data_IF_814292066150
#
_entry.id   IF_814292066150
#
_cell.length_a   1.000
_cell.length_b   1.000
_cell.length_c   1.000
_cell.angle_alpha   90.00
_cell.angle_beta   90.00
_cell.angle_gamma   90.00
#
_symmetry.space_group_name_H-M   'P 1'
#
loop_
_entity.id
_entity.type
_entity.pdbx_description
1 polymer ?
#
# COMPACT_ATOMS: atom_id res chain seq x y z
N UNK A 1 11.78 -40.06 8.95
CA UNK A 1 12.48 -38.58 8.41
C UNK A 1 11.17 -37.37 7.96
N UNK A 2 11.23 -36.63 9.40
CA UNK A 2 10.63 -35.63 9.58
C UNK A 2 11.23 -34.38 8.60
N UNK A 3 10.98 -33.93 7.71
CA UNK A 3 10.80 -32.70 6.82
C UNK A 3 10.66 -31.47 7.69
N UNK A 4 11.76 -30.85 8.14
CA UNK A 4 11.20 -29.60 8.83
C UNK A 4 10.59 -28.16 7.62
N UNK A 5 9.51 -28.23 7.55
CA UNK A 5 9.23 -26.43 6.98
C UNK A 5 9.31 -25.36 7.30
N UNK A 6 10.11 -25.18 7.26
CA UNK A 6 10.14 -23.56 7.79
C UNK A 6 9.45 -23.08 7.08
N UNK A 7 8.44 -21.86 7.45
CA UNK A 7 7.27 -21.35 7.24
C UNK A 7 7.71 -19.89 6.32
N UNK A 8 7.72 -19.86 5.47
CA UNK A 8 8.03 -18.69 4.08
C UNK A 8 7.39 -17.64 4.90
N UNK A 9 7.56 -16.60 5.75
CA UNK A 9 7.06 -15.75 5.57
C UNK A 9 7.11 -14.57 5.01
N UNK A 10 6.12 -14.44 3.97
CA UNK A 10 6.14 -13.05 3.50
C UNK A 10 5.67 -11.69 4.37
N UNK A 11 7.11 -11.79 4.77
CA UNK A 11 7.30 -10.42 5.91
C UNK A 11 7.58 -9.42 4.86
N UNK A 12 6.71 -8.41 4.85
CA UNK A 12 6.74 -6.73 4.94
C UNK A 12 7.47 -6.84 6.30
N UNK A 13 8.78 -7.19 6.07
CA UNK A 13 9.79 -6.74 7.51
C UNK A 13 9.94 -5.11 7.83
N UNK A 14 9.54 -4.83 8.30
CA UNK A 14 9.77 -3.27 8.78
C UNK A 14 10.71 -3.82 10.03
N UNK A 15 12.46 -3.83 9.85
CA UNK A 15 12.90 -4.37 10.73
C UNK A 15 13.08 -2.90 12.28
N UNK A 16 12.23 -2.45 12.49
CA UNK A 16 12.55 -1.59 13.92
C UNK A 16 13.96 -2.22 14.72
N UNK A 17 15.42 -2.03 13.89
CA UNK A 17 15.97 -2.42 14.91
C UNK A 17 16.59 -1.82 15.92
N UNK A 18 16.26 -1.38 17.44
CA UNK A 18 16.32 -0.77 17.86
C UNK A 18 18.07 -1.13 18.73
N UNK A 19 19.12 -1.33 18.18
CA UNK A 19 20.27 -1.93 19.68
C UNK A 19 21.64 -1.03 18.38
N UNK A 20 21.89 -0.04 19.62
CA UNK A 20 23.09 0.71 19.18
C UNK A 20 24.45 -0.08 18.69
N UNK A 21 24.60 -0.48 17.54
CA UNK A 21 26.46 -1.17 17.42
C UNK A 21 26.99 0.18 17.62
N UNK A 22 28.47 -0.23 17.83
CA UNK A 22 29.70 0.94 17.31
C UNK A 22 29.73 1.13 16.53
N UNK A 23 30.05 2.89 16.92
CA UNK A 23 30.76 3.51 15.57
C UNK A 23 31.75 2.69 15.26
N UNK A 24 31.87 1.99 14.31
CA UNK A 24 32.85 1.83 13.38
C UNK A 24 33.77 3.04 12.35
N UNK A 25 34.78 3.48 12.56
CA UNK A 25 35.73 4.19 12.26
C UNK A 25 35.93 4.29 10.68
N UNK A 26 34.98 5.41 10.04
CA UNK A 26 35.45 4.92 8.68
C UNK A 26 37.04 5.36 8.32
N UNK A 27 36.95 4.18 7.29
CA UNK A 27 38.57 4.16 6.71
C UNK A 27 37.99 4.69 5.03
N UNK A 28 38.93 5.39 4.67
CA UNK A 28 38.60 5.87 3.66
C UNK A 28 39.63 5.94 2.14
N UNK A 29 39.74 4.20 2.37
CA UNK A 29 40.52 3.38 1.37
C UNK A 29 39.95 2.30 0.43
N UNK A 30 38.41 2.42 0.68
CA UNK A 30 37.72 1.29 -0.23
C UNK A 30 37.76 2.31 -1.97
N UNK A 31 38.74 1.82 -2.70
CA UNK A 31 39.06 1.91 -4.27
C UNK A 31 37.74 1.80 -4.84
N UNK A 32 36.72 2.82 -5.37
CA UNK A 32 36.19 2.97 -5.71
C UNK A 32 35.69 2.16 -7.47
N UNK A 33 35.07 0.89 -6.70
CA UNK A 33 34.27 -0.09 -8.10
C UNK A 33 33.89 1.09 -9.25
N UNK A 34 35.11 0.65 -10.51
CA UNK A 34 34.48 0.78 -11.58
C UNK A 34 33.21 0.62 -11.67
N UNK A 35 32.61 2.27 -12.18
CA UNK A 35 31.04 2.52 -12.68
C UNK A 35 30.37 1.40 -13.14
N UNK A 36 30.96 0.55 -13.76
CA UNK A 36 30.82 -0.85 -14.42
C UNK A 36 29.89 -1.84 -13.89
N UNK A 37 31.18 -2.17 -12.65
CA UNK A 37 31.07 -3.55 -11.68
C UNK A 37 30.09 -2.62 -11.06
N UNK A 38 29.81 -1.28 -10.45
CA UNK A 38 28.75 -1.20 -9.14
C UNK A 38 27.49 -1.47 -10.40
N UNK A 39 27.36 -1.25 -11.13
CA UNK A 39 25.68 -1.29 -12.16
C UNK A 39 25.93 -2.84 -12.73
N UNK A 40 26.61 -3.46 -12.43
CA UNK A 40 26.61 -5.23 -12.53
C UNK A 40 26.35 -6.14 -11.09
N UNK A 41 26.97 -5.22 -10.29
CA UNK A 41 26.74 -5.71 -8.77
C UNK A 41 24.87 -5.33 -8.48
N UNK A 42 24.70 -4.41 -8.57
CA UNK A 42 23.43 -3.67 -8.61
C UNK A 42 22.01 -4.57 -9.43
N UNK A 43 22.17 -4.86 -10.45
CA UNK A 43 21.89 -5.82 -11.06
C UNK A 43 21.32 -7.30 -10.79
N UNK A 44 22.83 -7.42 -10.56
CA UNK A 44 23.08 -9.01 -10.31
C UNK A 44 21.87 -9.13 -8.62
N UNK A 45 22.03 -8.18 -8.20
CA UNK A 45 21.55 -7.96 -6.75
C UNK A 45 19.89 -7.68 -6.86
N UNK A 46 19.26 -6.84 -8.12
CA UNK A 46 17.98 -7.48 -7.78
C UNK A 46 17.09 -7.98 -8.81
N UNK A 47 18.00 -8.91 -9.56
CA UNK A 47 17.54 -10.32 -10.09
C UNK A 47 17.57 -11.41 -9.18
N UNK A 48 18.74 -11.42 -8.29
CA UNK A 48 18.26 -12.39 -7.17
C UNK A 48 17.26 -12.50 -6.32
N UNK A 49 16.99 -11.20 -5.78
CA UNK A 49 15.65 -10.60 -5.51
C UNK A 49 14.49 -11.37 -6.11
N UNK A 50 14.48 -11.01 -7.50
CA UNK A 50 13.52 -11.37 -8.27
C UNK A 50 13.13 -12.88 -8.41
N UNK A 51 14.17 -12.88 -9.12
CA UNK A 51 13.76 -14.45 -8.75
C UNK A 51 13.42 -15.40 -7.36
N UNK A 52 14.12 -15.25 -6.30
CA UNK A 52 13.49 -15.29 -5.57
C UNK A 52 12.17 -15.27 -4.53
N UNK A 53 11.56 -14.12 -5.01
CA UNK A 53 10.05 -13.30 -4.16
C UNK A 53 9.62 -13.02 -5.24
N UNK A 54 9.42 -13.14 -6.54
CA UNK A 54 9.00 -12.52 -7.46
C UNK A 54 7.09 -13.18 -7.82
N UNK A 55 6.24 -12.99 -7.49
CA UNK A 55 4.54 -14.01 -7.15
C UNK A 55 4.67 -14.65 -8.66
N UNK A 56 5.16 -14.92 -9.44
CA UNK A 56 5.19 -15.42 -10.87
C UNK A 56 6.89 -16.20 -10.72
N UNK A 57 7.01 -16.32 -10.01
CA UNK A 57 9.02 -16.59 -10.14
C UNK A 57 8.69 -18.05 -11.29
N UNK A 58 7.85 -18.83 -10.65
CA UNK A 58 8.00 -20.06 -11.72
C UNK A 58 7.63 -20.29 -12.74
N UNK A 59 6.96 -19.19 -13.53
CA UNK A 59 6.62 -19.03 -15.12
C UNK A 59 8.06 -18.29 -15.86
N UNK A 60 9.13 -17.79 -15.21
CA UNK A 60 9.95 -17.03 -15.53
C UNK A 60 11.25 -17.81 -15.89
N UNK A 61 11.78 -17.81 -17.20
CA UNK A 61 13.33 -18.19 -17.69
C UNK A 61 14.25 -17.19 -17.24
N UNK A 62 14.75 -17.49 -15.72
CA UNK A 62 15.61 -16.55 -14.91
C UNK A 62 17.10 -16.69 -15.43
N UNK A 63 17.61 -17.20 -16.41
CA UNK A 63 18.69 -17.41 -17.17
C UNK A 63 18.67 -16.73 -17.93
N UNK A 64 17.72 -16.71 -19.22
CA UNK A 64 17.43 -16.12 -20.03
C UNK A 64 16.96 -14.45 -19.89
N UNK A 65 16.57 -13.89 -19.19
CA UNK A 65 15.92 -12.76 -18.12
C UNK A 65 17.46 -12.19 -17.92
N UNK A 66 18.17 -12.64 -17.30
CA UNK A 66 19.72 -12.52 -16.45
C UNK A 66 20.18 -12.04 -17.65
N UNK A 67 20.30 -12.70 -18.55
CA UNK A 67 21.12 -13.16 -19.62
C UNK A 67 21.01 -11.47 -20.54
N UNK A 68 19.71 -11.19 -20.75
CA UNK A 68 19.25 -10.38 -21.55
C UNK A 68 19.60 -9.04 -20.73
N UNK A 69 19.49 -8.77 -19.47
CA UNK A 69 19.09 -7.70 -18.85
C UNK A 69 20.66 -7.41 -18.76
N UNK A 70 21.85 -8.25 -19.19
CA UNK A 70 23.13 -7.73 -18.71
C UNK A 70 23.27 -7.61 -19.78
N UNK A 71 22.89 -7.74 -21.49
CA UNK A 71 23.40 -7.16 -22.44
C UNK A 71 22.80 -5.79 -22.78
N UNK A 72 21.53 -5.56 -22.04
CA UNK A 72 20.96 -4.30 -21.96
C UNK A 72 22.05 -3.38 -21.58
N UNK A 73 22.61 -3.30 -20.23
CA UNK A 73 23.95 -2.89 -19.33
C UNK A 73 24.51 -2.65 -19.90
N UNK A 74 25.36 -3.52 -21.08
CA UNK A 74 26.18 -3.40 -21.64
C UNK A 74 26.26 -2.16 -22.93
N UNK A 75 25.16 -1.42 -23.12
CA UNK A 75 24.55 -0.58 -23.65
C UNK A 75 24.86 0.88 -23.26
N UNK A 76 24.76 0.64 -22.17
CA UNK A 76 25.15 1.71 -21.01
C UNK A 76 26.06 2.74 -20.32
N UNK A 77 26.00 3.78 -20.51
CA UNK A 77 27.03 5.06 -20.79
C UNK A 77 26.89 5.24 -19.20
N UNK A 78 26.31 5.14 -17.98
CA UNK A 78 26.88 5.29 -16.74
C UNK A 78 26.00 4.50 -15.63
N UNK A 79 26.72 5.08 -14.62
CA UNK A 79 26.48 3.75 -13.49
C UNK A 79 24.67 3.80 -13.35
N UNK A 80 24.00 4.87 -13.70
CA UNK A 80 22.29 4.71 -13.11
C UNK A 80 21.88 4.09 -14.28
N UNK A 81 22.11 3.33 -15.50
CA UNK A 81 21.89 2.43 -16.38
C UNK A 81 21.30 1.31 -15.68
N UNK A 82 21.97 0.64 -14.42
CA UNK A 82 21.86 -0.40 -13.73
C UNK A 82 19.80 -0.21 -13.34
N UNK A 83 19.66 1.06 -12.82
CA UNK A 83 18.15 1.09 -12.71
C UNK A 83 17.21 0.86 -14.18
N UNK A 84 18.42 1.69 -15.06
CA UNK A 84 17.46 0.87 -16.39
C UNK A 84 16.91 -0.18 -16.78
N UNK A 85 18.16 -0.97 -16.49
CA UNK A 85 18.15 -2.16 -17.21
C UNK A 85 17.02 -3.77 -15.71
N UNK A 86 17.36 -2.90 -14.38
CA UNK A 86 16.73 -3.37 -13.57
C UNK A 86 14.78 -3.07 -14.17
N UNK A 87 14.27 -1.53 -14.39
CA UNK A 87 12.97 -1.28 -14.98
C UNK A 87 13.14 -2.19 -16.01
N UNK A 88 13.54 -2.20 -17.24
CA UNK A 88 13.65 -2.98 -18.36
C UNK A 88 13.21 -5.08 -17.70
N UNK A 89 14.15 -5.55 -16.96
CA UNK A 89 13.32 -6.55 -16.23
C UNK A 89 11.89 -6.68 -16.02
N UNK A 90 11.25 -5.39 -15.49
CA UNK A 90 10.09 -5.79 -14.84
C UNK A 90 9.04 -5.58 -16.27
N UNK A 91 9.36 -4.59 -17.15
CA UNK A 91 8.87 -4.58 -18.09
C UNK A 91 8.78 -6.02 -18.94
N UNK A 92 9.95 -7.00 -19.00
CA UNK A 92 9.34 -8.33 -19.59
C UNK A 92 8.51 -9.26 -19.25
N UNK A 93 8.89 -9.21 -17.22
CA UNK A 93 7.90 -9.72 -17.14
C UNK A 93 6.34 -9.39 -16.71
N UNK A 94 6.11 -8.59 -18.06
CA UNK A 94 4.97 -7.72 -17.55
C UNK A 94 4.49 -6.97 -16.77
N UNK A 95 5.21 -7.01 -15.86
CA UNK A 95 4.89 -5.85 -14.83
C UNK A 95 4.99 -4.63 -14.40
N UNK A 96 3.54 -4.41 -13.77
CA UNK A 96 3.68 -2.35 -13.52
C UNK A 96 3.77 -1.90 -12.35
N UNK A 97 3.63 -2.51 -11.90
CA UNK A 97 3.72 -2.25 -10.11
C UNK A 97 4.97 -2.23 -9.39
N UNK A 98 5.88 -3.04 -9.87
CA UNK A 98 7.44 -3.27 -9.46
C UNK A 98 8.01 -2.20 -9.72
N UNK A 99 8.89 -1.91 -8.97
CA UNK A 99 9.77 -0.53 -9.80
C UNK A 99 10.71 -0.52 -8.46
N UNK A 100 12.11 0.45 -8.51
CA UNK A 100 13.00 1.04 -7.88
C UNK A 100 13.20 2.54 -7.58
N UNK A 101 13.55 2.84 -6.53
CA UNK A 101 13.21 4.02 -5.37
C UNK A 101 14.92 3.85 -5.49
N UNK A 102 15.52 5.31 -5.88
CA UNK A 102 16.39 5.79 -5.58
C UNK A 102 16.83 6.01 -4.18
N UNK A 103 17.84 6.18 -3.96
CA UNK A 103 18.64 6.31 -2.71
C UNK A 103 17.84 7.26 -2.01
N UNK A 104 17.45 8.38 -2.46
CA UNK A 104 17.38 9.87 -1.98
C UNK A 104 15.68 9.53 -1.50
N UNK A 105 15.37 9.14 -2.51
CA UNK A 105 13.59 8.66 -2.10
C UNK A 105 13.34 7.53 -1.13
N UNK A 106 14.03 6.66 -0.97
CA UNK A 106 14.27 5.75 -0.39
C UNK A 106 14.39 5.89 1.36
N UNK A 107 15.31 6.83 1.66
CA UNK A 107 15.59 7.14 3.08
C UNK A 107 14.09 8.21 3.21
N UNK A 108 14.01 9.01 2.55
CA UNK A 108 12.62 9.92 2.50
C UNK A 108 11.26 8.52 3.76
N UNK A 109 11.29 7.65 2.44
CA UNK A 109 10.43 6.95 2.74
C UNK A 109 10.39 6.25 4.00
N UNK A 110 11.77 5.83 4.07
CA UNK A 110 12.11 5.16 5.10
C UNK A 110 11.87 5.72 6.89
N UNK A 111 11.80 7.10 6.51
CA UNK A 111 11.97 8.27 7.50
C UNK A 111 13.79 8.13 8.20
N UNK A 112 14.31 7.63 7.57
CA UNK A 112 15.70 7.87 7.93
C UNK A 112 16.25 9.43 7.81
N UNK A 113 15.50 10.22 6.79
CA UNK A 113 15.68 11.77 6.68
C UNK A 113 15.04 12.48 7.79
N UNK A 114 15.30 13.25 9.08
CA UNK A 114 14.30 14.10 9.77
C UNK A 114 13.19 14.84 9.08
N UNK A 115 12.23 14.58 9.48
CA UNK A 115 10.99 15.50 8.87
C UNK A 115 10.97 17.18 9.78
N UNK A 116 11.68 17.40 9.01
CA UNK A 116 12.44 18.70 9.81
C UNK A 116 11.34 19.96 9.86
N UNK A 117 10.22 19.91 9.32
CA UNK A 117 9.00 20.50 8.82
C UNK A 117 7.56 19.98 8.58
N UNK A 118 6.69 20.31 8.83
CA UNK A 118 5.07 20.49 8.91
C UNK A 118 5.07 19.78 6.94
N UNK A 119 5.93 20.95 6.57
CA UNK A 119 5.70 20.73 4.49
C UNK A 119 6.72 19.41 4.27
N UNK A 120 7.44 18.71 4.98
CA UNK A 120 7.77 17.22 4.79
C UNK A 120 6.76 15.89 5.06
N UNK A 121 5.49 16.04 5.72
CA UNK A 121 4.76 15.64 6.38
C UNK A 121 3.53 15.34 5.10
N UNK A 122 3.49 16.73 4.33
CA UNK A 122 2.40 16.87 3.27
C UNK A 122 2.95 16.51 1.68
N UNK A 123 3.91 15.63 1.61
CA UNK A 123 4.43 15.22 0.61
C UNK A 123 4.90 14.10 1.20
N UNK A 124 4.11 13.41 1.57
CA UNK A 124 4.43 11.90 2.68
C UNK A 124 2.76 11.34 2.49
N UNK A 125 2.12 12.14 2.97
CA UNK A 125 0.66 11.86 3.15
C UNK A 125 -0.40 13.03 2.69
N UNK A 126 -1.52 12.51 2.20
CA UNK A 126 -2.59 12.80 1.68
C UNK A 126 -3.43 13.84 2.59
N UNK A 127 -4.36 13.93 1.75
CA UNK A 127 -5.42 15.35 2.98
C UNK A 127 -6.51 13.94 3.59
N UNK A 128 -6.53 13.97 5.02
CA UNK A 128 -7.73 13.59 5.81
C UNK A 128 -8.65 14.09 6.14
N UNK A 129 -9.50 14.25 5.71
CA UNK A 129 -11.02 15.44 5.64
C UNK A 129 -12.37 14.83 6.16
N UNK A 130 -12.83 15.41 6.71
CA UNK A 130 -14.38 14.45 6.80
C UNK A 130 -15.57 15.48 7.34
N UNK A 131 -16.27 15.25 6.91
CA UNK A 131 -17.58 16.66 7.13
C UNK A 131 -18.83 15.55 7.13
N UNK A 132 -19.81 16.46 7.67
CA UNK A 132 -21.64 15.74 7.41
C UNK A 132 -21.77 16.47 6.41
N UNK A 133 -22.44 15.64 5.43
CA UNK A 133 -23.09 16.04 3.83
C UNK A 133 -24.69 16.26 4.63
N UNK A 134 -24.96 15.59 5.83
CA UNK A 134 -26.27 15.63 6.28
C UNK A 134 -26.38 15.47 7.71
N UNK A 135 -27.77 15.57 8.29
CA UNK A 135 -27.58 15.37 9.52
C UNK A 135 -27.46 13.62 9.58
N UNK A 136 -27.40 13.01 8.79
CA UNK A 136 -27.43 11.29 9.01
C UNK A 136 -26.42 10.73 8.32
N UNK A 137 -25.59 11.03 7.40
CA UNK A 137 -24.54 11.19 6.17
C UNK A 137 -23.08 12.05 6.64
N UNK A 138 -22.45 11.19 7.31
CA UNK A 138 -20.87 10.87 7.16
C UNK A 138 -20.13 10.86 6.06
N UNK A 139 -18.69 11.75 5.58
CA UNK A 139 -18.11 11.56 4.43
C UNK A 139 -16.96 11.51 4.92
N UNK A 140 -15.57 11.14 4.59
CA UNK A 140 -14.15 10.34 4.76
C UNK A 140 -13.54 10.36 3.54
N UNK A 141 -12.11 11.51 3.86
CA UNK A 141 -11.13 10.86 2.70
C UNK A 141 -10.18 9.74 3.42
N UNK A 142 -9.55 9.08 2.57
CA UNK A 142 -9.15 8.57 3.44
C UNK A 142 -7.43 8.59 2.33
N UNK A 143 -6.05 9.02 3.08
CA UNK A 143 -5.17 9.32 2.48
C UNK A 143 -4.86 8.63 1.92
N UNK A 144 -3.49 8.73 0.77
CA UNK A 144 -2.18 8.50 0.27
C UNK A 144 -1.35 8.20 1.45
N UNK A 145 -0.30 7.47 1.59
CA UNK A 145 0.48 7.07 2.73
C UNK A 145 2.00 6.53 2.10
N UNK A 146 2.75 7.61 1.96
CA UNK A 146 4.33 6.95 1.01
C UNK A 146 5.18 7.16 2.20
N UNK A 147 4.98 6.28 3.09
CA UNK A 147 6.21 6.80 4.38
C UNK A 147 5.42 4.72 5.05
N UNK A 148 6.73 4.28 5.88
CA UNK A 148 6.98 3.03 6.47
C UNK A 148 7.19 4.07 7.63
N UNK A 149 7.59 5.12 8.41
CA UNK A 149 7.97 5.54 9.33
C UNK A 149 7.03 5.17 10.31
N UNK A 150 7.35 4.64 11.38
CA UNK A 150 6.10 3.98 12.43
C UNK A 150 5.87 5.10 12.91
N UNK A 151 5.64 6.16 13.34
CA UNK A 151 5.40 7.12 13.86
C UNK A 151 4.33 8.08 13.26
N UNK A 152 4.70 8.24 11.62
CA UNK A 152 3.93 8.78 10.64
C UNK A 152 2.90 7.88 10.72
N UNK A 153 3.14 6.62 10.34
CA UNK A 153 1.81 5.50 10.45
C UNK A 153 0.59 5.72 11.51
N UNK A 154 1.68 5.57 12.79
CA UNK A 154 0.44 5.75 13.93
C UNK A 154 -0.39 7.08 14.01
N UNK A 155 0.48 7.81 13.53
CA UNK A 155 -0.10 9.63 13.52
C UNK A 155 -1.11 9.34 12.49
N UNK A 156 -1.08 9.05 11.44
CA UNK A 156 -2.05 9.27 9.97
C UNK A 156 -3.41 7.92 10.35
N UNK A 157 -3.14 6.73 11.07
CA UNK A 157 -4.16 6.24 12.22
C UNK A 157 -5.12 6.42 12.88
N UNK A 158 -4.59 7.25 13.72
CA UNK A 158 -4.48 8.68 15.30
C UNK A 158 -5.45 8.97 14.24
N UNK A 159 -5.14 10.02 13.43
CA UNK A 159 -6.25 11.19 12.74
C UNK A 159 -7.23 10.83 11.95
N UNK A 160 -6.95 9.55 11.38
CA UNK A 160 -8.38 8.97 10.82
C UNK A 160 -9.52 8.84 11.81
N UNK A 161 -8.98 7.74 12.36
CA UNK A 161 -9.88 7.42 14.00
C UNK A 161 -10.35 8.68 14.54
N UNK A 162 -9.36 9.98 14.83
CA UNK A 162 -10.44 11.11 15.19
C UNK A 162 -11.37 11.63 14.77
N UNK A 163 -11.03 11.55 13.05
CA UNK A 163 -12.24 12.11 12.29
C UNK A 163 -13.28 11.59 12.44
N UNK A 164 -13.36 9.85 12.61
CA UNK A 164 -14.44 9.17 12.29
C UNK A 164 -15.00 9.58 13.91
N UNK A 165 -14.38 9.33 15.05
CA UNK A 165 -14.82 10.10 16.18
C UNK A 165 -15.70 11.28 16.02
N UNK A 166 -15.18 12.09 15.73
CA UNK A 166 -15.78 13.84 15.41
C UNK A 166 -16.68 13.54 14.77
N UNK A 167 -17.13 12.63 13.76
CA UNK A 167 -18.42 12.56 12.78
C UNK A 167 -19.46 11.75 13.98
N UNK A 168 -18.79 11.05 14.78
CA UNK A 168 -20.12 9.65 15.32
C UNK A 168 -21.30 10.28 16.51
N UNK A 169 -20.28 11.56 16.85
CA UNK A 169 -21.18 12.46 17.59
C UNK A 169 -23.01 12.34 17.40
N UNK A 170 -23.31 11.85 16.40
CA UNK A 170 -24.66 12.05 16.22
C UNK A 170 -25.23 10.46 16.12
N UNK A 171 -24.72 9.64 16.26
CA UNK A 171 -24.69 7.99 16.04
C UNK A 171 -24.84 8.15 14.49
N UNK A 172 -23.86 8.31 13.50
CA UNK A 172 -23.97 8.20 12.35
C UNK A 172 -23.96 6.99 12.07
N UNK A 173 -25.05 6.39 11.32
CA UNK A 173 -25.21 5.01 10.34
C UNK A 173 -24.27 4.80 9.52
N UNK A 174 -24.94 6.11 7.96
CA UNK A 174 -24.51 6.28 6.88
C UNK A 174 -23.23 7.44 6.78
N UNK A 175 -21.90 5.92 5.83
CA UNK A 175 -20.92 6.97 5.58
C UNK A 175 -20.34 7.17 3.86
N UNK A 176 -19.44 8.06 3.91
CA UNK A 176 -18.83 7.96 2.35
C UNK A 176 -17.73 8.15 2.62
N UNK A 177 -17.00 7.09 2.20
CA UNK A 177 -15.34 6.74 2.12
C UNK A 177 -14.87 6.71 1.01
N UNK A 178 -14.22 8.14 0.65
CA UNK A 178 -13.76 8.81 -0.36
C UNK A 178 -12.60 8.16 -0.89
N UNK A 179 -11.81 7.37 -1.84
CA UNK A 179 -10.58 6.50 -1.90
C UNK A 179 -10.54 7.25 -3.53
N UNK A 180 -11.32 8.47 -4.24
CA UNK A 180 -11.19 8.61 -5.63
C UNK A 180 -9.67 9.32 -5.85
N UNK A 181 -9.11 9.99 -4.89
CA UNK A 181 -7.61 10.30 -4.90
C UNK A 181 -6.84 9.69 -3.98
N UNK A 182 -6.71 8.54 -3.71
CA UNK A 182 -5.51 7.79 -2.79
C UNK A 182 -4.96 6.71 -4.06
N UNK A 183 -3.74 7.32 -3.96
CA UNK A 183 -2.82 7.14 -4.92
C UNK A 183 -2.00 6.41 -4.38
N UNK A 184 -2.24 5.51 -3.77
CA UNK A 184 -1.58 4.16 -2.81
C UNK A 184 -0.66 4.32 -1.74
N UNK A 185 0.16 3.68 -1.61
CA UNK A 185 1.52 3.71 -0.45
C UNK A 185 1.26 2.45 0.34
N UNK A 186 1.23 2.89 1.74
CA UNK A 186 1.31 1.79 2.81
C UNK A 186 -0.07 2.04 3.48
N UNK A 187 -0.77 0.60 3.34
CA UNK A 187 -2.13 0.20 3.59
C UNK A 187 -2.48 -0.25 4.90
N UNK A 188 -1.24 -0.08 5.55
CA UNK A 188 -1.37 0.07 7.19
C UNK A 188 -1.90 0.34 8.15
N UNK A 189 -1.52 2.07 7.97
CA UNK A 189 -2.19 2.57 8.51
C UNK A 189 -3.41 3.36 8.40
N UNK A 190 -3.60 2.94 7.14
CA UNK A 190 -5.25 3.34 6.67
C UNK A 190 -6.13 2.24 6.78
N UNK A 191 -5.80 0.97 6.97
CA UNK A 191 -6.41 -0.25 7.58
C UNK A 191 -6.72 -0.05 8.69
N UNK A 192 -5.99 0.64 9.57
CA UNK A 192 -5.73 0.76 11.17
C UNK A 192 -6.76 2.29 11.47
N UNK A 193 -6.55 2.39 10.47
CA UNK A 193 -7.86 4.28 11.17
C UNK A 193 -9.21 4.00 10.68
N UNK A 194 -9.58 3.31 9.28
CA UNK A 194 -10.82 2.77 9.01
C UNK A 194 -11.22 1.57 9.86
N UNK A 195 -10.95 0.92 10.77
CA UNK A 195 -11.36 -0.06 11.72
C UNK A 195 -12.54 0.26 12.77
N UNK A 196 -12.44 1.27 12.81
CA UNK A 196 -14.16 1.32 13.71
C UNK A 196 -15.17 1.52 12.87
N UNK A 197 -14.85 1.17 11.07
CA UNK A 197 -16.06 1.38 10.48
C UNK A 197 -16.09 0.18 9.69
N UNK A 198 -15.22 -0.88 9.32
CA UNK A 198 -15.59 -2.19 9.32
C UNK A 198 -15.52 -3.29 10.75
N UNK A 199 -14.99 -2.60 11.89
CA UNK A 199 -15.36 -3.92 13.04
C UNK A 199 -13.62 -4.78 12.62
N UNK A 200 -14.08 -5.10 14.21
CA UNK A 200 -12.90 -6.43 13.87
C UNK A 200 -13.20 -7.66 12.72
N UNK A 201 -11.70 -8.13 12.27
CA UNK A 201 -11.91 -9.77 11.66
C UNK A 201 -11.25 -9.14 10.41
N UNK A 202 -11.63 -10.43 9.33
CA UNK A 202 -10.55 -10.79 8.44
C UNK A 202 -11.29 -9.45 6.94
N UNK A 203 -10.30 -8.70 6.66
CA UNK A 203 -10.39 -7.74 5.32
C UNK A 203 -10.32 -8.30 4.24
N UNK A 204 -9.39 -8.98 3.87
CA UNK A 204 -9.09 -9.81 2.88
C UNK A 204 -7.56 -10.60 3.10
N UNK A 205 -6.67 -10.84 2.24
CA UNK A 205 -5.78 -11.63 2.13
C UNK A 205 -5.02 -11.73 1.09
N UNK A 206 -3.45 -11.85 1.40
CA UNK A 206 -2.36 -11.59 0.42
C UNK A 206 -2.31 -13.16 0.04
N UNK A 207 -2.10 -13.19 -1.05
CA UNK A 207 -1.83 -14.24 -1.77
C UNK A 207 -0.66 -14.64 -2.63
N UNK A 208 0.07 -15.51 -1.86
CA UNK A 208 1.18 -16.21 -2.83
C UNK A 208 1.48 -17.50 -2.76
N UNK A 209 2.01 -17.90 -3.82
CA UNK A 209 2.27 -19.86 -4.14
C UNK A 209 0.98 -20.49 -3.18
N UNK A 210 0.14 -20.10 -3.45
CA UNK A 210 -0.94 -21.01 -2.84
C UNK A 210 -1.51 -20.78 -1.59
N UNK A 211 -0.59 -20.07 -0.57
CA UNK A 211 -0.98 -19.30 0.33
C UNK A 211 -1.63 -18.01 0.51
N UNK A 212 -2.22 -18.43 1.83
CA UNK A 212 -3.77 -17.09 2.10
C UNK A 212 -2.82 -16.21 3.18
N UNK A 213 -2.40 -15.32 3.18
CA UNK A 213 -2.27 -14.39 4.72
C UNK A 213 -3.21 -13.51 4.79
N UNK A 214 -3.89 -13.60 6.21
CA UNK A 214 -5.69 -12.71 6.35
C UNK A 214 -4.57 -11.52 6.46
N UNK A 215 -5.48 -10.64 5.86
CA UNK A 215 -5.31 -8.87 6.65
C UNK A 215 -6.29 -8.56 7.21
N UNK A 216 -6.07 -8.36 8.58
CA UNK A 216 -6.84 -8.08 9.59
C UNK A 216 -7.15 -7.03 10.48
N UNK A 217 -8.20 -6.38 10.82
CA UNK A 217 -8.01 -5.71 12.59
C UNK A 217 -8.35 -6.17 13.36
N UNK A 218 -8.02 -5.87 14.56
CA UNK A 218 -8.28 -5.84 15.86
C UNK A 218 -8.15 -4.81 16.55
N UNK A 219 -9.16 -4.35 17.87
CA UNK A 219 -8.87 -3.67 18.56
C UNK A 219 -7.57 -1.83 18.95
N UNK A 220 -8.41 -1.60 17.48
CA UNK A 220 -6.97 -0.89 16.91
C UNK A 220 -5.95 -1.16 16.15
N UNK A 221 -5.68 -2.16 15.49
CA UNK A 221 -4.37 -2.53 15.27
C UNK A 221 -4.99 -3.26 13.88
N UNK A 222 -3.87 -2.97 12.76
CA UNK A 222 -3.57 -3.71 11.31
C UNK A 222 -3.11 -4.51 11.92
N UNK A 223 -3.22 -5.80 11.01
CA UNK A 223 -2.62 -7.34 11.27
C UNK A 223 -2.29 -8.04 10.18
N UNK A 224 -1.05 -8.56 9.57
CA UNK A 224 -0.55 -9.23 8.10
C UNK A 224 -0.28 -10.78 9.11
N UNK A 225 -1.50 -11.75 9.20
CA UNK A 225 -1.17 -13.29 10.08
C UNK A 225 -1.85 -12.48 11.40
N UNK A 226 -0.70 -13.12 11.91
CA UNK A 226 -0.69 -12.56 13.29
C UNK A 226 0.10 -11.68 13.79
N UNK A 227 0.80 -10.89 13.22
CA UNK A 227 1.92 -9.65 13.21
C UNK A 227 1.26 -8.38 12.92
N UNK A 228 1.01 -7.75 14.34
CA UNK A 228 0.53 -6.76 14.22
C UNK A 228 1.83 -5.96 13.22
N UNK A 229 0.68 -5.11 12.41
CA UNK A 229 1.97 -3.85 11.64
C UNK A 229 1.60 -2.75 11.83
N UNK A 230 0.28 -2.15 11.83
CA UNK A 230 0.36 -1.29 12.64
C UNK A 230 -0.98 -1.14 13.30
N UNK A 231 -0.85 0.01 14.51
CA UNK A 231 -1.87 0.57 15.64
C UNK A 231 -2.17 1.63 15.71
N UNK A 232 -3.79 1.98 15.97
CA UNK A 232 -3.58 3.17 16.47
C UNK A 232 -2.62 3.84 18.57
N UNK A 233 -2.49 4.57 18.94
CA UNK A 233 -2.22 4.94 19.61
C UNK A 233 -2.88 4.64 21.22
N UNK A 234 -2.38 4.22 22.15
CA UNK A 234 -3.52 3.35 23.36
C UNK A 234 -4.31 4.58 23.39
N UNK A 235 -4.27 6.33 23.50
CA UNK A 235 -5.15 7.23 23.83
C UNK A 235 -6.20 7.42 22.93
N UNK A 236 -6.21 6.22 21.56
CA UNK A 236 -6.62 6.91 20.13
C UNK A 236 -7.93 6.05 19.88
N UNK A 237 -8.05 4.64 19.99
CA UNK A 237 -8.74 3.36 19.93
C UNK A 237 -10.12 3.99 20.17
N UNK A 238 -11.09 3.77 19.07
CA UNK A 238 -12.22 4.18 19.19
C UNK A 238 -12.84 3.29 18.36
N UNK A 239 -14.47 3.50 18.86
CA UNK A 239 -15.36 1.95 18.52
C UNK A 239 -16.77 3.18 18.20
N UNK A 240 -17.31 2.79 17.45
CA UNK A 240 -18.28 3.42 16.51
C UNK A 240 -19.58 3.00 17.75
N UNK A 241 -20.48 4.31 17.50
CA UNK A 241 -21.87 3.67 18.54
C UNK A 241 -22.61 3.03 17.71
N UNK A 242 -22.95 3.28 15.77
CA UNK A 242 -23.83 2.27 15.12
C UNK A 242 -23.11 1.01 15.05
N UNK A 243 -23.75 -0.09 15.42
CA UNK A 243 -23.85 -1.42 15.37
C UNK A 243 -23.84 -1.50 14.12
N UNK A 244 -24.89 -1.00 12.98
CA UNK A 244 -25.09 -1.40 11.44
C UNK A 244 -24.55 0.23 11.04
N UNK A 245 -23.58 -0.25 9.43
CA UNK A 245 -23.46 0.93 8.92
C UNK A 245 -23.54 0.88 7.60
N UNK A 246 -24.61 1.34 7.10
CA UNK A 246 -24.67 1.36 5.30
C UNK A 246 -23.35 2.27 4.57
N UNK A 247 -22.34 1.74 3.67
CA UNK A 247 -21.68 2.40 3.50
C UNK A 247 -20.56 2.87 1.84
N UNK A 248 -21.06 3.73 1.58
CA UNK A 248 -20.30 3.99 0.29
C UNK A 248 -18.96 4.04 0.29
N UNK A 249 -18.50 3.18 -0.80
CA UNK A 249 -16.83 3.68 -0.87
C UNK A 249 -16.88 4.39 -2.51
N UNK A 250 -16.47 5.55 -2.84
CA UNK A 250 -15.85 6.23 -3.45
C UNK A 250 -14.98 5.93 -4.00
N UNK A 251 -15.20 5.17 -5.50
CA UNK A 251 -13.24 4.93 -6.49
C UNK A 251 -13.33 5.37 -7.93
N UNK A 252 -12.31 5.65 -8.26
CA UNK A 252 -11.79 6.25 -9.53
C UNK A 252 -10.30 5.49 -9.98
N UNK A 253 -9.89 5.84 -11.44
CA UNK A 253 -9.10 6.04 -11.94
C UNK A 253 -7.84 5.78 -11.00
N UNK A 254 -7.71 6.80 -10.34
CA UNK A 254 -6.44 7.10 -9.37
C UNK A 254 -6.50 6.54 -7.90
N UNK A 255 -7.75 5.30 -7.73
CA UNK A 255 -7.79 4.53 -6.63
C UNK A 255 -6.98 3.46 -6.65
N UNK A 256 -5.71 3.49 -6.13
CA UNK A 256 -4.38 2.64 -6.52
C UNK A 256 -3.77 1.83 -5.80
N UNK A 257 -3.27 0.31 -6.03
CA UNK A 257 -2.25 -0.18 -5.22
C UNK A 257 -3.40 -0.05 -3.56
N UNK A 258 -2.22 0.32 -2.47
CA UNK A 258 -2.72 0.60 -1.27
C UNK A 258 -4.23 1.00 -1.15
N UNK A 259 -5.09 2.09 -1.88
CA UNK A 259 -6.14 2.36 -2.08
C UNK A 259 -7.06 1.49 -2.87
N UNK A 260 -6.49 0.45 -3.47
CA UNK A 260 -7.60 -1.14 -3.80
C UNK A 260 -7.45 -1.66 -2.63
N UNK A 261 -6.68 -2.18 -1.96
CA UNK A 261 -6.63 -2.95 -0.75
C UNK A 261 -8.00 -2.19 0.19
N UNK A 262 -7.82 -0.83 0.63
CA UNK A 262 -8.74 -0.50 1.24
C UNK A 262 -10.55 -0.87 0.81
N UNK A 263 -10.35 -0.60 -0.36
CA UNK A 263 -11.89 -0.86 -1.62
C UNK A 263 -11.88 -2.27 -1.48
N UNK A 264 -11.27 -3.23 -1.40
CA UNK A 264 -11.24 -4.66 -1.31
C UNK A 264 -11.64 -5.04 0.46
N UNK A 265 -11.57 -3.93 1.18
CA UNK A 265 -11.84 -4.67 2.97
C UNK A 265 -13.56 -4.23 2.39
N UNK A 266 -13.87 -3.35 1.93
CA UNK A 266 -15.56 -3.00 1.78
C UNK A 266 -15.99 -3.62 1.09
N UNK A 267 -15.44 -4.26 -0.39
CA UNK A 267 -16.24 -4.79 -1.79
C UNK A 267 -17.20 -5.88 -0.99
N UNK A 268 -18.39 -6.47 -1.64
CA UNK A 268 -19.22 -7.59 -1.13
C UNK A 268 -19.43 -7.52 0.40
N UNK A 269 -19.50 -6.89 1.59
CA UNK A 269 -20.06 -6.82 2.51
C UNK A 269 -21.40 -6.22 2.33
N UNK A 270 -22.32 -6.70 3.25
CA UNK A 270 -23.65 -6.32 3.57
C UNK A 270 -23.54 -5.10 3.68
N UNK A 271 -24.53 -4.23 3.37
CA UNK A 271 -24.37 -2.84 3.67
C UNK A 271 -23.55 -2.21 3.19
N UNK A 272 -23.07 -2.41 2.05
CA UNK A 272 -21.71 -1.50 1.48
C UNK A 272 -21.85 -1.65 0.04
N UNK A 273 -21.12 -0.83 -0.75
CA UNK A 273 -21.70 -0.24 -2.31
C UNK A 273 -20.51 0.13 -2.47
N UNK A 274 -19.45 -0.06 -3.53
CA UNK A 274 -18.61 0.65 -4.68
C UNK A 274 -19.58 1.52 -5.82
N UNK A 275 -19.01 2.80 -5.52
CA UNK A 275 -19.54 4.01 -6.43
C UNK A 275 -18.53 4.71 -7.16
N UNK A 276 -18.65 4.84 -8.43
CA UNK A 276 -17.69 5.27 -9.14
C UNK A 276 -17.14 4.45 -10.36
N UNK A 277 -16.23 4.93 -10.64
CA UNK A 277 -15.00 4.26 -11.88
C UNK A 277 -14.68 2.90 -11.53
N UNK A 278 -13.96 2.30 -12.21
CA UNK A 278 -13.03 1.31 -12.28
C UNK A 278 -11.77 1.52 -11.51
N UNK A 279 -11.22 1.21 -10.49
CA UNK A 279 -9.79 1.78 -9.85
C UNK A 279 -8.48 1.53 -10.63
N UNK A 280 -6.99 1.64 -10.44
CA UNK A 280 -5.86 1.12 -11.34
C UNK A 280 -5.82 -0.30 -11.87
N UNK A 281 -5.71 -0.55 -11.05
CA UNK A 281 -5.63 -2.44 -11.29
C UNK A 281 -3.84 -2.55 -10.67
N UNK A 282 -3.81 -2.18 -9.73
CA UNK A 282 -2.68 -2.73 -9.41
C UNK A 282 -2.92 -3.11 -8.15
N UNK A 283 -3.67 -4.09 -8.43
CA UNK A 283 -4.38 -5.38 -6.88
C UNK A 283 -3.37 -6.14 -6.89
N UNK A 284 -2.07 -5.57 -7.07
CA UNK A 284 -0.89 -6.90 -5.98
C UNK A 284 0.01 -6.38 -4.60
N UNK A 285 0.41 -7.18 -4.17
CA UNK A 285 1.05 -6.32 -2.82
C UNK A 285 3.06 -6.55 -3.06
N UNK A 286 3.67 -5.61 -2.81
CA UNK A 286 5.01 -5.54 -2.83
C UNK A 286 5.41 -5.51 -1.86
N UNK A 287 6.92 -6.16 -1.38
CA UNK A 287 7.59 -5.67 -0.63
C UNK A 287 9.49 -4.94 -0.71
N UNK A 288 9.76 -4.72 -0.12
CA UNK A 288 10.88 -3.48 -0.05
C UNK A 288 12.28 -4.70 0.14
N UNK A 289 12.94 -4.72 -0.66
CA UNK A 289 14.38 -4.85 -0.86
C UNK A 289 15.94 -3.50 -1.05
N UNK A 290 16.65 -4.26 -0.05
CA UNK A 290 17.48 -3.04 -0.01
C UNK A 290 18.82 -3.28 -1.17
N UNK A 291 18.98 -2.51 -2.07
CA UNK A 291 20.43 -2.65 -2.58
C UNK A 291 21.47 -2.00 -2.07
N UNK A 292 22.33 -2.41 -2.47
CA UNK A 292 23.85 -2.21 -2.28
C UNK A 292 24.50 -0.68 -1.91
N UNK A 293 23.40 -0.04 -3.04
CA UNK A 293 23.86 1.45 -3.33
C UNK A 293 22.70 2.34 -2.08
N UNK A 294 22.06 1.61 -1.57
CA UNK A 294 20.94 2.37 -0.29
C UNK A 294 19.53 2.76 -1.85
N UNK A 295 19.61 2.73 -2.70
CA UNK A 295 18.07 2.21 -3.37
C UNK A 295 17.27 1.26 -2.93
N UNK A 296 15.99 1.25 -3.22
CA UNK A 296 15.10 -0.05 -2.66
C UNK A 296 14.62 -0.48 -4.09
N UNK A 297 14.44 -1.84 -3.89
CA UNK A 297 13.52 -2.80 -5.05
C UNK A 297 12.59 -2.80 -4.25
N UNK A 298 10.81 -2.13 -5.07
CA UNK A 298 9.68 -2.71 -4.71
C UNK A 298 9.33 -3.64 -5.62
N UNK A 299 9.13 -4.65 -5.03
CA UNK A 299 8.94 -6.13 -6.03
C UNK A 299 7.29 -6.43 -5.60
N UNK A 300 7.13 -6.48 -6.30
CA UNK A 300 5.57 -7.52 -6.70
C UNK A 300 5.41 -9.00 -5.90
N UNK A 301 5.08 -9.50 -4.59
CA UNK A 301 5.31 -10.71 -4.19
C UNK A 301 4.29 -11.11 -3.96
N UNK A 302 2.79 -10.89 -4.02
CA UNK A 302 1.83 -11.64 -3.57
C UNK A 302 0.49 -10.85 -4.37
N UNK A 303 -0.80 -11.79 -5.17
CA UNK A 303 -1.94 -11.33 -5.04
C UNK A 303 -2.77 -10.81 -4.15
N UNK A 304 -3.67 -10.08 -4.04
CA UNK A 304 -4.71 -9.03 -3.33
C UNK A 304 -5.85 -10.55 -3.46
N UNK A 305 -6.64 -10.09 -2.33
CA UNK A 305 -7.88 -11.43 -2.05
C UNK A 305 -9.37 -10.50 -1.91
N UNK A 306 -9.51 -10.51 -1.71
CA UNK A 306 -10.75 -9.81 -0.72
C UNK A 306 -11.28 -10.51 0.17
N UNK A 307 -12.11 -10.52 1.27
CA UNK A 307 -12.65 -10.81 2.64
C UNK A 307 -13.49 -12.73 2.47
N UNK A 308 -13.81 -13.13 1.13
CA UNK A 308 -14.29 -14.16 0.76
C UNK A 308 -13.53 -14.85 0.41
N UNK A 309 -11.90 -13.81 0.33
CA UNK A 309 -10.33 -15.00 -0.23
C UNK A 309 -10.65 -15.24 -2.27
N UNK A 310 -11.55 -14.20 -2.41
CA UNK A 310 -11.70 -14.31 -3.88
C UNK A 310 -10.70 -13.41 -4.65
N UNK A 311 -9.07 -13.91 -5.22
CA UNK A 311 -8.33 -13.45 -5.85
C UNK A 311 -9.11 -11.93 -6.83
N UNK A 312 -8.55 -10.88 -6.71
CA UNK A 312 -8.70 -9.42 -7.58
C UNK A 312 -7.56 -9.38 -8.66
N UNK A 313 -7.90 -10.05 -9.56
CA UNK A 313 -7.08 -9.59 -10.97
C UNK A 313 -7.18 -7.99 -11.87
N UNK A 314 -6.62 -7.34 -11.52
CA UNK A 314 -6.83 -6.14 -12.13
C UNK A 314 -7.64 -5.00 -11.89
N UNK A 315 -8.46 -4.37 -12.59
CA UNK A 315 -9.47 -3.46 -12.03
C UNK A 315 -10.54 -3.94 -10.88
N UNK A 316 -10.60 -3.05 -9.60
CA UNK A 316 -11.57 -3.11 -9.17
C UNK A 316 -12.91 -2.99 -9.51
N UNK A 317 -14.25 -3.81 -9.96
CA UNK A 317 -15.28 -3.15 -10.42
C UNK A 317 -16.00 -2.58 -9.79
N UNK A 318 -16.43 -0.92 -9.39
CA UNK A 318 -17.74 -0.36 -8.63
C UNK A 318 -18.40 -1.76 -8.97
N UNK A 319 -19.32 -1.41 -7.89
CA UNK A 319 -21.00 -1.82 -7.82
C UNK A 319 -22.20 -1.09 -8.84
N UNK A 320 -21.53 0.17 -8.83
CA UNK A 320 -22.42 1.01 -9.45
C UNK A 320 -21.57 1.98 -10.03
N UNK A 321 -21.60 2.14 -11.58
CA UNK A 321 -20.94 2.81 -12.37
C UNK A 321 -21.17 3.96 -12.56
N UNK A 322 -20.25 5.25 -12.37
CA UNK A 322 -20.70 6.61 -12.45
C UNK A 322 -19.42 7.20 -12.91
N UNK A 323 -19.62 7.49 -14.03
CA UNK A 323 -18.53 8.59 -14.27
C UNK A 323 -17.65 9.86 -13.65
N UNK A 324 -16.80 10.00 -13.15
CA UNK A 324 -16.22 11.33 -12.80
C UNK A 324 -16.19 12.22 -13.61
N UNK A 325 -17.26 13.06 -13.47
CA UNK A 325 -16.81 14.44 -14.20
C UNK A 325 -17.01 16.02 -13.00
N UNK A 326 -15.51 16.08 -13.78
CA UNK A 326 -14.84 17.41 -12.55
C UNK A 326 -15.13 18.58 -13.29
N UNK A 327 -16.00 19.34 -13.77
CA UNK A 327 -16.14 20.31 -14.61
C UNK A 327 -17.00 21.21 -13.45
N UNK A 328 -16.70 22.13 -13.50
CA UNK A 328 -17.62 23.79 -12.54
C UNK A 328 -19.22 23.78 -13.13
N UNK A 329 -19.58 23.12 -14.63
CA UNK A 329 -21.00 22.67 -15.18
C UNK A 329 -21.78 21.36 -14.39
N UNK A 330 -21.08 20.39 -13.93
CA UNK A 330 -21.63 19.10 -13.24
C UNK A 330 -21.13 19.00 -11.51
N UNK A 331 -22.01 18.53 -10.94
CA UNK A 331 -21.48 18.64 -9.59
C UNK A 331 -21.21 16.86 -9.50
N UNK A 332 -20.43 16.93 -8.30
CA UNK A 332 -19.59 15.37 -8.36
C UNK A 332 -20.77 14.90 -8.46
N UNK A 333 -21.08 13.96 -9.17
CA UNK A 333 -21.92 12.87 -9.57
C UNK A 333 -22.15 11.58 -9.04
N UNK A 334 -20.71 11.22 -8.76
CA UNK A 334 -20.24 10.05 -7.61
C UNK A 334 -21.37 10.54 -6.87
N UNK A 335 -20.89 11.57 -6.16
CA UNK A 335 -20.80 12.09 -4.12
C UNK A 335 -22.95 11.85 -4.08
N UNK A 336 -23.40 11.98 -5.57
CA UNK A 336 -24.49 12.19 -5.71
C UNK A 336 -25.26 11.38 -5.56
N UNK A 337 -24.94 10.48 -6.38
CA UNK A 337 -25.04 8.84 -6.05
C UNK A 337 -24.87 8.36 -4.95
N UNK A 338 -23.93 8.41 -4.27
CA UNK A 338 -23.62 8.09 -3.07
C UNK A 338 -24.48 8.17 -1.53
N UNK A 339 -24.79 9.83 -2.03
CA UNK A 339 -26.39 9.99 -0.80
C UNK A 339 -27.53 9.55 -1.74
N UNK A 340 -27.82 9.81 -2.79
CA UNK A 340 -28.94 8.58 -2.84
C UNK A 340 -28.76 7.03 -2.96
N UNK A 341 -28.47 6.61 -2.56
CA UNK A 341 -28.17 5.02 -2.53
C UNK A 341 -28.13 5.15 -0.70
N UNK A 342 -27.71 6.01 0.06
CA UNK A 342 -27.56 5.62 1.32
C UNK A 342 -29.03 6.11 1.68
N UNK A 343 -29.73 7.00 1.54
CA UNK A 343 -30.62 7.68 1.15
C UNK A 343 -31.62 6.46 1.58
N UNK A 344 -31.70 5.88 0.64
CA UNK A 344 -32.64 4.37 0.08
C UNK A 344 -32.46 3.03 1.32
N UNK A 345 -31.09 3.33 2.51
CA UNK A 345 -31.17 2.66 3.33
C UNK A 345 -31.78 3.41 4.68
#
# INVERSE_FOLDING_TARGET
MTKLFLPMSVLVLFLSHGMATPIHSFHPDTLSLPCRQKAEQLLDEALRFMEKNYYHRELVDWKDLAAKARQQLLKADNCDDAYASITWCFKQLGERHSFIMPPDKAARYNGDEALESPSGLADLVGEIRGEWLTDSIAYLTIPWVHSDDSLVCERVADSVQAVIAGLDTRHISRWIIDLRNNSGGNCWPMLAGIGPLLGDGVYGYFVASGERIPISYNDGSACQGRHVICRVSEDHGYHTYAAHKSIVVLTGRRTVSAGEIVALAFKGREQTCLIGEPTAGLTTANATYSLSDRSVLVLTVCQEADFAGRICDGRIQPDQFVPTSNTAADPDTARSAAIAWLQSK
#
